data_IF_371195589486
#
_entry.id   IF_371195589486
#
_cell.length_a   1.000
_cell.length_b   1.000
_cell.length_c   1.000
_cell.angle_alpha   90.00
_cell.angle_beta   90.00
_cell.angle_gamma   90.00
#
_symmetry.space_group_name_H-M   'P 1'
#
loop_
_entity.id
_entity.type
_entity.pdbx_description
1 polymer ?
#
# COMPACT_ATOMS: atom_id res chain seq x y z
N UNK A 1 18.43 -15.12 4.30
CA UNK A 1 19.00 -13.91 4.24
C UNK A 1 18.20 -12.61 3.21
N UNK A 2 17.22 -12.96 2.40
CA UNK A 2 16.81 -10.77 2.17
C UNK A 2 16.73 -9.91 3.22
N UNK A 3 16.03 -10.59 4.43
CA UNK A 3 15.73 -9.76 5.29
C UNK A 3 16.83 -8.97 6.15
N UNK A 4 17.95 -9.36 5.88
CA UNK A 4 19.16 -9.60 6.98
C UNK A 4 19.92 -9.16 6.17
N UNK A 5 20.48 -9.49 4.44
CA UNK A 5 21.50 -8.93 4.01
C UNK A 5 21.44 -7.82 3.10
N UNK A 6 19.71 -7.84 2.42
CA UNK A 6 19.53 -6.64 1.77
C UNK A 6 18.20 -5.38 2.48
N UNK A 7 17.85 -5.76 3.37
CA UNK A 7 16.77 -4.58 4.03
C UNK A 7 17.78 -4.40 5.40
N UNK A 8 18.66 -5.25 5.78
CA UNK A 8 19.47 -4.76 7.37
C UNK A 8 18.34 -4.44 7.96
N UNK A 9 17.53 -5.09 7.95
CA UNK A 9 15.94 -5.58 9.40
C UNK A 9 16.35 -6.57 10.34
N UNK A 10 16.67 -7.75 9.36
CA UNK A 10 17.17 -9.21 10.02
C UNK A 10 16.03 -9.64 11.09
N UNK A 11 14.85 -9.51 10.93
CA UNK A 11 13.48 -9.98 11.55
C UNK A 11 13.50 -11.46 11.56
N UNK A 12 13.17 -11.89 10.35
CA UNK A 12 13.34 -12.95 9.58
C UNK A 12 14.81 -13.98 9.08
N UNK A 13 14.76 -15.40 10.66
CA UNK A 13 15.67 -15.86 9.94
C UNK A 13 15.37 -17.45 10.67
N UNK A 14 16.02 -18.28 10.38
CA UNK A 14 15.86 -19.28 11.04
C UNK A 14 16.12 -19.92 13.00
N UNK A 15 15.13 -20.67 13.26
CA UNK A 15 14.61 -20.91 14.35
C UNK A 15 14.70 -22.28 14.72
N UNK A 16 14.96 -22.34 15.86
CA UNK A 16 15.49 -23.85 16.59
C UNK A 16 16.62 -24.81 15.93
N UNK A 17 16.47 -25.81 16.18
CA UNK A 17 17.82 -26.99 14.81
C UNK A 17 16.97 -28.17 15.06
N UNK A 18 17.91 -28.96 13.71
CA UNK A 18 17.56 -30.19 13.34
C UNK A 18 16.50 -30.62 12.49
N UNK A 19 15.32 -30.76 13.28
CA UNK A 19 14.38 -31.03 12.45
C UNK A 19 13.08 -30.78 12.54
N UNK A 20 13.61 -29.55 13.90
CA UNK A 20 12.13 -28.53 14.13
C UNK A 20 12.68 -27.12 14.41
N UNK A 21 14.12 -27.28 13.30
CA UNK A 21 14.24 -26.18 12.20
C UNK A 21 12.92 -25.56 11.20
N UNK A 22 13.10 -24.05 11.45
CA UNK A 22 11.82 -23.36 10.78
C UNK A 22 12.29 -22.27 10.58
N UNK A 23 11.59 -21.54 9.72
CA UNK A 23 12.08 -19.72 9.39
C UNK A 23 10.50 -18.78 9.61
N UNK A 24 11.12 -18.39 10.71
CA UNK A 24 10.17 -17.26 11.45
C UNK A 24 10.96 -16.27 11.87
N UNK A 25 9.80 -15.24 12.97
CA UNK A 25 10.72 -14.13 13.86
C UNK A 25 11.26 -14.55 14.66
N UNK A 26 12.31 -13.93 15.61
CA UNK A 26 12.37 -14.35 16.79
C UNK A 26 11.70 -14.88 17.73
N UNK A 27 12.00 -16.11 18.51
CA UNK A 27 11.00 -16.48 19.57
C UNK A 27 9.40 -16.98 18.76
N UNK A 28 9.43 -16.60 17.89
CA UNK A 28 7.93 -16.69 16.85
C UNK A 28 6.91 -15.68 17.35
N UNK A 29 7.75 -14.63 17.42
CA UNK A 29 6.86 -13.58 17.88
C UNK A 29 5.83 -13.03 16.60
N UNK A 30 4.73 -13.07 16.87
CA UNK A 30 3.99 -11.58 15.66
C UNK A 30 4.50 -10.55 14.95
N UNK A 31 4.55 -10.47 14.09
CA UNK A 31 5.66 -9.88 13.15
C UNK A 31 5.33 -8.10 13.25
N UNK A 32 4.09 -8.11 13.58
CA UNK A 32 3.51 -6.52 14.32
C UNK A 32 4.28 -6.13 15.74
N UNK A 33 5.04 -7.46 16.54
CA UNK A 33 5.46 -7.30 17.60
C UNK A 33 7.32 -6.82 17.06
N UNK A 34 7.42 -6.65 16.12
CA UNK A 34 8.91 -7.17 15.94
C UNK A 34 8.95 -5.83 14.78
N UNK A 35 10.49 -5.23 14.83
CA UNK A 35 10.66 -3.98 13.43
C UNK A 35 10.56 -4.54 12.19
N UNK A 36 10.09 -5.32 11.83
CA UNK A 36 9.29 -5.34 10.83
C UNK A 36 8.88 -4.65 9.86
N UNK A 37 9.39 -3.86 8.31
CA UNK A 37 8.80 -2.49 7.59
C UNK A 37 7.86 -3.13 7.17
N UNK A 38 7.80 -4.38 6.92
CA UNK A 38 6.39 -4.98 5.98
C UNK A 38 7.09 -4.75 4.58
N UNK A 39 8.17 -4.89 3.89
CA UNK A 39 8.42 -4.71 3.04
C UNK A 39 8.15 -5.98 2.05
N UNK A 40 7.60 -7.15 2.08
CA UNK A 40 7.34 -8.28 1.47
C UNK A 40 8.84 -8.88 0.57
N UNK A 41 10.29 -8.33 0.82
CA UNK A 41 10.63 -9.02 0.28
C UNK A 41 11.17 -10.66 0.81
N UNK A 42 10.80 -10.76 1.72
CA UNK A 42 10.91 -12.56 2.45
C UNK A 42 9.54 -13.47 1.45
N UNK A 43 8.40 -12.65 1.03
CA UNK A 43 7.70 -13.26 0.14
C UNK A 43 8.15 -13.21 -0.83
N UNK A 44 8.87 -12.44 -1.69
CA UNK A 44 8.85 -12.43 -3.00
C UNK A 44 9.86 -13.12 -3.10
N UNK A 45 10.87 -13.72 -2.23
CA UNK A 45 11.97 -15.04 -2.78
C UNK A 45 11.85 -16.20 -1.84
N UNK A 46 10.29 -15.85 -1.11
CA UNK A 46 10.41 -17.54 -0.89
C UNK A 46 9.88 -18.78 -1.90
N UNK A 47 10.89 -19.42 -2.06
CA UNK A 47 10.69 -20.78 -3.09
C UNK A 47 9.58 -21.45 -3.14
N UNK A 48 8.71 -22.14 -1.41
CA UNK A 48 7.61 -22.94 -1.26
C UNK A 48 6.30 -22.08 -1.10
N UNK A 49 6.43 -20.65 -1.26
CA UNK A 49 5.45 -19.68 -0.89
C UNK A 49 4.52 -20.11 0.70
N UNK A 50 5.44 -20.60 1.10
CA UNK A 50 5.27 -20.16 2.78
C UNK A 50 4.98 -19.21 3.34
N UNK A 51 5.65 -18.09 2.76
CA UNK A 51 5.49 -16.53 3.24
C UNK A 51 4.22 -16.08 2.00
N UNK A 52 3.63 -15.24 2.38
CA UNK A 52 2.20 -14.93 1.69
C UNK A 52 1.87 -12.97 2.41
N UNK A 53 1.83 -12.68 1.58
CA UNK A 53 0.79 -11.28 2.06
C UNK A 53 -0.71 -11.72 2.46
N UNK A 54 -0.76 -11.13 2.92
CA UNK A 54 -2.23 -10.82 3.53
C UNK A 54 -3.45 -10.84 2.37
N UNK A 55 -4.37 -11.96 1.90
CA UNK A 55 -5.12 -11.99 0.74
C UNK A 55 -6.58 -11.44 1.46
N UNK A 56 -7.40 -10.23 0.70
CA UNK A 56 -8.25 -9.62 1.08
C UNK A 56 -9.06 -9.57 0.33
N UNK A 57 -9.04 -10.66 -0.95
CA UNK A 57 -9.55 -10.53 -2.02
C UNK A 57 -11.40 -11.00 -1.49
N UNK A 58 -11.18 -11.65 -0.29
CA UNK A 58 -12.61 -12.50 -0.42
C UNK A 58 -13.77 -11.18 0.22
N UNK A 59 -13.22 -10.51 0.67
CA UNK A 59 -13.82 -9.18 1.40
C UNK A 59 -14.43 -8.45 0.31
N UNK A 60 -13.68 -8.36 -1.04
CA UNK A 60 -13.87 -7.21 -1.79
C UNK A 60 -15.20 -8.21 -2.67
N UNK A 61 -15.22 -9.51 -3.19
CA UNK A 61 -15.92 -10.62 -3.61
C UNK A 61 -17.51 -10.42 -2.78
N UNK A 62 -17.35 -10.13 -1.61
CA UNK A 62 -18.38 -9.80 -0.17
C UNK A 62 -18.77 -8.74 -0.75
N UNK A 63 -18.15 -7.87 -0.87
CA UNK A 63 -18.73 -6.65 -1.11
C UNK A 63 -19.49 -6.55 -2.52
N UNK A 64 -18.93 -6.76 -3.51
CA UNK A 64 -19.75 -7.03 -4.52
C UNK A 64 -20.28 -7.56 -5.01
N UNK A 65 -21.32 -9.05 -4.28
CA UNK A 65 -22.46 -9.56 -4.82
C UNK A 65 -23.54 -9.00 -3.28
N UNK A 66 -22.83 -7.81 -2.61
CA UNK A 66 -24.14 -7.14 -1.49
C UNK A 66 -24.34 -5.72 -2.44
N UNK A 67 -25.78 -6.08 -2.85
CA UNK A 67 -26.72 -5.07 -3.58
C UNK A 67 -26.98 -3.71 -2.94
N UNK A 68 -26.23 -3.80 -1.47
CA UNK A 68 -26.44 -2.33 -0.64
C UNK A 68 -25.32 -1.62 -0.12
N UNK A 69 -23.98 -2.19 -0.93
CA UNK A 69 -22.77 -1.51 -1.30
C UNK A 69 -22.48 -0.84 -2.76
N UNK A 70 -22.01 -0.13 -2.75
CA UNK A 70 -21.15 0.72 -3.79
C UNK A 70 -19.83 0.73 -3.41
N UNK A 71 -19.15 -0.46 -4.71
CA UNK A 71 -17.87 -0.62 -4.57
C UNK A 71 -17.07 0.11 -5.47
N UNK A 72 -15.83 0.80 -5.46
CA UNK A 72 -15.41 1.97 -6.31
C UNK A 72 -13.71 1.01 -5.82
N UNK A 73 -13.10 1.46 -7.06
CA UNK A 73 -11.89 0.78 -6.96
C UNK A 73 -10.84 1.75 -7.71
N UNK A 74 -9.31 1.84 -7.43
CA UNK A 74 -8.35 2.82 -7.82
C UNK A 74 -7.18 1.75 -7.58
N UNK A 75 -6.71 1.61 -8.59
CA UNK A 75 -5.43 0.62 -8.94
C UNK A 75 -4.39 2.06 -8.67
N UNK A 76 -3.01 0.91 -8.06
CA UNK A 76 -1.62 2.38 -8.42
C UNK A 76 -1.24 2.26 -9.61
N UNK A 77 -0.51 3.56 -10.21
CA UNK A 77 -0.02 3.30 -11.29
C UNK A 77 1.20 2.44 -12.08
N UNK A 78 1.97 1.93 -10.90
CA UNK A 78 2.70 0.89 -11.69
C UNK A 78 1.97 -0.63 -12.11
N UNK A 79 0.42 -0.89 -11.71
CA UNK A 79 -0.30 -1.68 -11.92
C UNK A 79 -0.94 -2.07 -13.21
N UNK A 80 -0.70 -0.82 -14.16
CA UNK A 80 -0.86 -0.17 -15.22
C UNK A 80 0.08 -1.23 -16.42
N UNK A 81 1.30 -1.18 -15.74
CA UNK A 81 2.63 -1.34 -16.74
C UNK A 81 3.38 -3.01 -16.03
N UNK A 82 2.47 -2.93 -15.20
CA UNK A 82 2.79 -4.63 -14.49
C UNK A 82 1.87 -6.17 -14.82
N UNK A 83 0.67 -5.53 -14.80
CA UNK A 83 -0.39 -6.53 -14.93
C UNK A 83 -0.66 -7.32 -16.62
N UNK A 84 -0.15 -6.62 -17.31
CA UNK A 84 -0.16 -6.91 -18.61
C UNK A 84 1.19 -8.62 -18.95
N UNK A 85 1.76 -8.71 -17.97
CA UNK A 85 2.49 -9.88 -18.06
C UNK A 85 2.04 -10.90 -17.60
N UNK A 86 1.20 -10.93 -16.56
CA UNK A 86 0.16 -12.10 -16.84
C UNK A 86 -0.48 -12.48 -17.72
N UNK A 87 -0.78 -11.77 -19.00
CA UNK A 87 -1.57 -11.68 -19.94
C UNK A 87 -0.32 -12.24 -21.38
N UNK A 88 0.48 -12.21 -21.09
CA UNK A 88 1.46 -12.62 -22.33
C UNK A 88 2.08 -11.61 -23.12
N UNK A 89 1.68 -9.72 -21.95
CA UNK A 89 1.98 -8.65 -22.83
C UNK A 89 3.56 -8.74 -22.48
N UNK A 90 4.45 -7.77 -23.68
CA UNK A 90 5.85 -8.09 -23.21
C UNK A 90 5.72 -6.53 -21.87
N UNK A 91 7.19 -7.19 -21.20
CA UNK A 91 7.24 -6.55 -19.95
C UNK A 91 7.09 -4.56 -20.12
N UNK A 92 6.37 -4.44 -19.10
CA UNK A 92 6.20 -3.32 -19.28
C UNK A 92 5.32 -2.31 -20.26
N UNK A 93 4.26 -2.99 -20.67
CA UNK A 93 3.51 -2.87 -21.66
C UNK A 93 2.23 -2.18 -20.61
N UNK A 94 2.17 -0.97 -20.88
CA UNK A 94 0.88 -0.03 -20.06
C UNK A 94 -0.80 -0.77 -20.65
N UNK A 95 -1.26 -0.69 -19.92
CA UNK A 95 -2.51 -1.99 -20.47
C UNK A 95 -4.18 -1.25 -19.66
N UNK A 96 -3.06 0.18 -19.62
CA UNK A 96 -4.47 1.10 -18.27
C UNK A 96 -5.85 0.73 -18.97
N UNK A 97 -6.20 0.69 -20.36
CA UNK A 97 -7.23 1.28 -20.97
C UNK A 97 -7.91 -0.34 -20.86
N UNK A 98 -7.40 -1.59 -20.68
CA UNK A 98 -7.68 -3.13 -20.51
C UNK A 98 -8.11 -3.25 -18.80
N UNK A 99 -7.26 -2.57 -18.18
CA UNK A 99 -7.34 -2.58 -16.67
C UNK A 99 -8.73 -2.23 -16.44
N UNK A 100 -8.87 -0.86 -16.87
CA UNK A 100 -10.18 -0.40 -16.53
C UNK A 100 -11.88 -0.74 -16.75
N UNK A 101 -11.40 -0.97 -18.26
CA UNK A 101 -12.51 -2.29 -18.55
C UNK A 101 -12.30 -3.65 -17.67
N UNK A 102 -11.35 -4.40 -17.21
CA UNK A 102 -11.52 -5.55 -16.84
C UNK A 102 -12.07 -5.41 -15.60
N UNK A 103 -11.82 -4.14 -14.57
CA UNK A 103 -12.88 -3.99 -13.22
C UNK A 103 -13.99 -3.48 -13.43
N UNK A 104 -14.28 -2.94 -14.67
CA UNK A 104 -15.67 -2.41 -14.63
C UNK A 104 -16.41 -4.04 -15.31
N UNK A 105 -16.20 -5.00 -15.49
CA UNK A 105 -16.56 -6.20 -16.10
C UNK A 105 -16.74 -7.19 -14.67
N UNK A 106 -15.42 -6.89 -13.55
CA UNK A 106 -15.77 -7.48 -12.50
C UNK A 106 -17.17 -7.01 -11.68
N UNK A 107 -17.80 -5.71 -11.83
CA UNK A 107 -19.29 -5.59 -11.58
C UNK A 107 -18.42 -4.39 -10.48
N UNK A 108 -17.55 -3.54 -10.37
CA UNK A 108 -17.04 -2.27 -9.70
C UNK A 108 -17.80 -1.09 -10.28
N UNK A 109 -18.64 -0.62 -9.46
CA UNK A 109 -19.75 0.32 -9.78
C UNK A 109 -18.72 1.51 -10.49
N UNK A 110 -17.59 2.00 -9.92
CA UNK A 110 -16.65 3.17 -10.34
C UNK A 110 -15.36 2.48 -9.82
N UNK A 111 -14.61 3.04 -11.63
CA UNK A 111 -13.28 2.90 -11.40
C UNK A 111 -12.91 4.24 -11.53
N UNK A 112 -11.63 4.61 -10.46
CA UNK A 112 -10.79 5.83 -10.40
C UNK A 112 -9.63 5.22 -10.65
N UNK A 113 -8.09 6.17 -11.02
CA UNK A 113 -7.21 6.19 -10.73
C UNK A 113 -6.77 6.96 -9.44
N UNK A 114 -5.42 6.21 -8.64
CA UNK A 114 -4.96 6.74 -7.50
C UNK A 114 -4.13 8.29 -8.22
N UNK A 115 -3.97 8.27 -9.41
CA UNK A 115 -3.02 9.44 -10.03
C UNK A 115 -3.98 10.55 -9.66
N UNK A 116 -5.12 11.10 -9.49
CA UNK A 116 -5.92 12.05 -8.97
C UNK A 116 -5.41 12.07 -7.50
N UNK A 117 -5.17 11.12 -6.43
CA UNK A 117 -5.01 11.92 -5.13
C UNK A 117 -3.61 11.93 -5.22
N UNK A 118 -2.63 11.35 -5.82
CA UNK A 118 -0.76 11.62 -6.35
C UNK A 118 -0.82 13.24 -6.39
N UNK A 119 -1.96 13.72 -7.29
CA UNK A 119 -2.05 14.91 -7.53
C UNK A 119 -2.51 15.84 -6.14
N UNK A 120 -3.47 15.55 -5.41
CA UNK A 120 -3.83 16.25 -4.22
C UNK A 120 -2.70 16.68 -3.35
N UNK A 121 -1.37 14.70 -3.46
CA UNK A 121 -0.57 15.30 -2.21
C UNK A 121 0.52 15.96 -2.93
N UNK A 122 0.79 16.38 -4.24
CA UNK A 122 1.41 17.10 -4.78
C UNK A 122 1.11 18.41 -3.81
N UNK A 123 0.43 19.07 -4.21
CA UNK A 123 -0.45 20.62 -4.07
C UNK A 123 -0.03 20.24 -2.29
N UNK A 124 -0.44 19.52 -1.26
CA UNK A 124 -0.64 19.62 0.10
C UNK A 124 1.10 19.21 0.07
N UNK A 125 1.70 18.53 -0.19
CA UNK A 125 2.92 18.45 0.15
C UNK A 125 4.12 19.79 -0.37
N UNK A 126 3.76 19.63 -1.35
CA UNK A 126 4.43 21.29 -1.84
C UNK A 126 4.02 22.85 -1.39
N UNK A 127 3.15 22.81 -0.48
CA UNK A 127 2.19 24.15 0.21
C UNK A 127 3.22 23.66 1.46
N UNK A 128 3.15 22.72 2.41
CA UNK A 128 4.15 22.11 3.50
C UNK A 128 5.46 22.58 3.21
N UNK A 129 6.00 22.41 1.77
CA UNK A 129 7.54 22.39 1.46
C UNK A 129 7.96 23.58 1.74
N UNK A 130 6.81 24.85 0.76
CA UNK A 130 7.21 25.85 1.22
C UNK A 130 6.91 26.60 2.60
N UNK A 131 6.04 26.38 3.00
CA UNK A 131 5.62 26.73 4.32
C UNK A 131 6.49 26.49 5.67
N UNK A 132 7.68 25.21 5.51
CA UNK A 132 8.60 25.06 6.00
C UNK A 132 10.10 25.56 5.77
N UNK A 133 10.22 26.16 4.22
CA UNK A 133 10.96 26.83 3.94
C UNK A 133 10.87 28.23 4.21
N UNK A 134 9.57 29.10 4.39
CA UNK A 134 9.45 30.32 4.84
C UNK A 134 9.41 30.56 5.93
N UNK A 135 8.96 29.54 6.91
CA UNK A 135 8.27 29.89 8.44
C UNK A 135 9.45 29.24 9.55
N UNK A 136 10.24 28.60 8.81
CA UNK A 136 11.51 27.33 9.30
C UNK A 136 10.87 26.32 9.63
N UNK A 137 10.97 25.10 9.31
CA UNK A 137 11.04 23.88 9.94
C UNK A 137 12.18 22.88 9.38
N UNK A 138 11.86 21.44 9.94
CA UNK A 138 12.46 20.59 9.41
C UNK A 138 12.95 19.81 8.21
N UNK A 139 14.04 20.58 8.03
CA UNK A 139 14.78 19.77 6.22
C UNK A 139 15.75 18.87 6.15
N UNK A 140 15.71 18.00 5.40
CA UNK A 140 15.33 18.03 4.37
C UNK A 140 13.70 17.85 4.66
N UNK A 141 12.29 17.82 3.41
CA UNK A 141 10.98 17.26 3.68
C UNK A 141 11.05 15.43 2.95
N UNK A 142 10.72 14.76 4.02
CA UNK A 142 10.64 13.31 3.41
C UNK A 142 9.14 12.97 3.35
N UNK A 143 9.03 12.73 2.08
CA UNK A 143 7.50 12.45 1.89
C UNK A 143 7.10 11.11 2.53
N UNK A 144 5.79 10.98 3.34
CA UNK A 144 5.02 9.97 3.69
C UNK A 144 4.31 8.98 3.35
N UNK A 145 4.40 8.88 1.94
CA UNK A 145 3.21 7.59 1.09
C UNK A 145 3.74 6.17 1.10
N UNK A 146 5.05 5.85 2.32
CA UNK A 146 5.48 4.48 1.73
C UNK A 146 5.37 4.16 3.35
N UNK A 147 4.51 2.87 3.72
CA UNK A 147 4.31 2.96 5.30
C UNK A 147 5.69 1.98 5.83
N UNK A 148 6.07 1.29 4.71
CA UNK A 148 7.35 0.73 4.89
C UNK A 148 8.43 1.34 5.23
N UNK A 149 8.39 2.78 4.49
CA UNK A 149 9.54 3.63 5.06
C UNK A 149 9.05 4.47 5.99
N UNK A 150 8.07 5.11 5.95
CA UNK A 150 7.35 5.30 7.90
C UNK A 150 7.80 4.48 9.07
N UNK A 151 7.52 3.00 8.73
CA UNK A 151 8.17 2.43 9.56
C UNK A 151 9.61 2.28 10.38
N UNK A 152 9.90 1.93 9.12
CA UNK A 152 11.95 2.51 9.17
C UNK A 152 12.33 3.44 9.71
N UNK A 153 11.90 4.29 9.55
CA UNK A 153 11.70 5.34 10.06
C UNK A 153 11.91 5.76 11.79
N UNK A 154 11.03 5.31 12.05
CA UNK A 154 10.10 4.81 13.38
C UNK A 154 10.99 4.05 14.27
N UNK A 155 11.61 3.39 13.44
CA UNK A 155 11.89 1.95 14.54
C UNK A 155 13.62 2.53 14.03
N UNK A 156 14.30 3.08 13.18
CA UNK A 156 15.97 2.78 13.09
C UNK A 156 16.35 4.37 13.43
N UNK A 157 15.40 5.32 12.53
CA UNK A 157 15.69 6.39 12.47
C UNK A 157 15.08 7.93 13.30
N UNK A 158 14.66 7.96 14.90
CA UNK A 158 13.23 8.38 15.09
C UNK A 158 13.59 10.12 15.26
N UNK A 159 14.53 10.09 15.12
CA UNK A 159 15.30 11.49 15.03
C UNK A 159 14.96 12.30 13.50
N UNK A 160 14.75 11.58 12.81
CA UNK A 160 14.34 11.72 11.76
C UNK A 160 12.29 12.33 11.20
N UNK A 161 11.92 11.96 12.27
CA UNK A 161 10.37 11.60 12.10
C UNK A 161 9.80 13.10 11.83
N UNK A 162 10.97 14.31 12.18
CA UNK A 162 10.23 16.00 11.77
C UNK A 162 10.58 16.20 10.75
N UNK A 163 11.04 15.25 10.03
CA UNK A 163 11.64 15.67 8.56
C UNK A 163 10.52 15.03 7.64
N UNK A 164 9.46 14.16 8.12
CA UNK A 164 8.47 13.64 7.05
C UNK A 164 7.21 14.30 7.43
N UNK A 165 6.85 14.34 5.93
CA UNK A 165 5.70 15.10 5.12
C UNK A 165 4.42 14.55 6.32
N UNK A 166 3.62 15.16 6.33
CA UNK A 166 2.63 15.45 7.68
C UNK A 166 1.14 14.73 6.78
N UNK A 167 1.47 14.84 5.64
CA UNK A 167 0.53 14.26 4.36
C UNK A 167 0.20 13.12 4.35
N UNK A 168 -1.03 12.87 3.85
CA UNK A 168 -1.74 11.00 3.90
C UNK A 168 -0.91 10.61 2.64
N UNK A 169 -0.70 9.31 2.80
CA UNK A 169 -0.35 9.06 1.10
C UNK A 169 -1.45 9.22 0.02
N UNK A 170 -0.78 9.31 -1.45
CA UNK A 170 -2.70 8.99 -2.25
C UNK A 170 -3.18 7.97 -2.15
N UNK A 171 -2.94 7.26 -1.98
CA UNK A 171 -3.91 6.16 -1.70
C UNK A 171 -4.68 6.46 -0.04
N UNK A 172 -3.88 7.14 0.58
CA UNK A 172 -4.92 7.32 1.79
C UNK A 172 -6.06 9.21 1.69
N UNK A 173 -5.29 9.80 0.55
CA UNK A 173 -6.22 10.49 0.03
C UNK A 173 -7.46 10.36 -0.67
N UNK A 174 -7.08 9.53 -1.62
CA UNK A 174 -8.31 8.83 -2.18
C UNK A 174 -9.21 8.08 -1.48
N UNK A 175 -8.90 7.47 -0.46
CA UNK A 175 -9.76 6.54 0.62
C UNK A 175 -10.29 8.02 1.57
N UNK A 176 -9.64 8.69 1.64
CA UNK A 176 -10.32 9.89 2.46
C UNK A 176 -11.08 10.57 1.45
N UNK A 177 -11.20 11.17 0.61
CA UNK A 177 -11.90 11.58 -0.43
C UNK A 177 -13.24 11.14 -1.29
N UNK A 178 -13.15 9.53 -1.50
CA UNK A 178 -14.19 8.75 -1.45
C UNK A 178 -15.25 8.70 -0.61
N UNK A 179 -14.55 8.55 0.94
CA UNK A 179 -15.61 8.76 2.41
C UNK A 179 -16.21 9.95 2.43
N UNK A 180 -15.81 10.92 2.44
CA UNK A 180 -16.12 12.19 2.24
C UNK A 180 -16.82 12.71 1.30
N UNK A 181 -16.39 13.58 0.26
CA UNK A 181 -16.42 14.45 -0.38
C UNK A 181 -17.04 13.72 -1.89
N UNK A 182 -16.65 12.61 -2.54
CA UNK A 182 -17.12 11.59 -3.35
C UNK A 182 -18.96 10.93 -2.40
N UNK A 183 -18.72 10.43 -1.59
CA UNK A 183 -19.93 10.08 -0.91
C UNK A 183 -20.96 11.35 -0.35
N UNK A 184 -20.86 12.08 -0.21
CA UNK A 184 -21.46 13.42 0.00
C UNK A 184 -22.13 13.72 -1.24
N UNK A 185 -21.13 14.18 -1.98
CA UNK A 185 -21.38 14.67 -3.61
C UNK A 185 -22.64 13.45 -3.91
N UNK A 186 -22.31 12.40 -4.07
CA UNK A 186 -23.56 11.34 -4.57
C UNK A 186 -24.68 11.11 -3.88
N UNK A 187 -24.41 11.54 -2.79
CA UNK A 187 -25.61 11.29 -1.37
C UNK A 187 -25.88 9.55 -0.99
N UNK A 188 -24.54 9.21 -0.95
CA UNK A 188 -24.33 7.26 -0.50
C UNK A 188 -23.97 7.83 0.91
N UNK A 189 -24.21 6.82 1.91
CA UNK A 189 -24.20 6.96 3.32
C UNK A 189 -22.17 6.67 3.27
N UNK A 190 -21.56 6.94 3.78
CA UNK A 190 -19.73 6.26 3.59
C UNK A 190 -19.85 4.71 4.24
N UNK A 191 -20.95 4.33 5.01
CA UNK A 191 -20.50 2.92 5.67
C UNK A 191 -21.42 1.94 4.28
N UNK A 192 -21.80 2.64 3.29
CA UNK A 192 -22.38 1.60 2.45
C UNK A 192 -21.23 2.01 0.97
N UNK A 193 -20.14 2.37 0.97
CA UNK A 193 -19.05 3.09 0.30
C UNK A 193 -17.96 2.25 0.86
N UNK A 194 -17.76 1.03 -0.24
CA UNK A 194 -16.76 0.40 0.07
C UNK A 194 -15.41 0.73 -1.08
N UNK A 195 -14.37 0.79 -0.88
CA UNK A 195 -13.50 1.71 -1.42
C UNK A 195 -12.52 0.66 -1.30
N UNK A 196 -11.71 0.05 -2.59
CA UNK A 196 -11.17 -1.01 -2.76
C UNK A 196 -9.58 -0.14 -3.58
N UNK A 197 -8.27 -0.28 -3.18
CA UNK A 197 -7.27 0.21 -3.47
C UNK A 197 -6.27 -1.18 -3.85
N UNK A 198 -6.16 -1.29 -5.41
CA UNK A 198 -5.14 -2.15 -5.79
C UNK A 198 -3.65 -1.84 -5.99
N UNK A 199 -2.61 -2.08 -5.03
CA UNK A 199 -1.64 -1.52 -4.53
C UNK A 199 -0.38 -2.62 -4.65
N UNK A 200 0.83 -2.81 -5.26
CA UNK A 200 2.01 -3.67 -4.97
C UNK A 200 2.52 -3.93 -3.96
N UNK A 201 2.04 -2.48 -3.11
CA UNK A 201 2.92 -2.11 -1.96
C UNK A 201 2.31 -3.30 -0.40
N UNK A 202 3.12 -4.27 -0.02
CA UNK A 202 2.60 -5.47 0.86
C UNK A 202 2.70 -4.60 2.42
N UNK A 203 3.62 -3.26 2.59
CA UNK A 203 3.05 -2.95 4.10
C UNK A 203 1.45 -1.72 3.51
N UNK A 204 1.06 -1.61 2.69
CA UNK A 204 -0.15 -1.02 2.39
C UNK A 204 -1.37 -1.93 3.19
N UNK A 205 -1.18 -3.14 3.22
CA UNK A 205 -1.99 -4.35 4.12
C UNK A 205 -1.83 -4.41 5.48
N UNK A 206 -0.98 -3.89 5.61
CA UNK A 206 -0.97 -3.56 7.31
C UNK A 206 -2.02 -2.64 8.21
#
# INVERSE_FOLDING_TARGET
>A
AVCQKNQHVAVIGANDRGFETHVASAFDMPLTETPCVNCGQCVAVCPTSALRERDDTDKVWEALQDPTKTVVIAPAPSVRAQIGECFEYPIGTNVEGKLVAAMRRLGFDKVFDVDTAADLTIMEEGTELLDRLKNGGALPLLTSCSPGWIKFCEEYYPDMIPNISSCKSPQGMYGAMMKTYYAEKNGIDPKDLFVVSVMPCTAKKF
#
